data_IF_651612747175
#
_entry.id   IF_651612747175
#
_cell.length_a   1.000
_cell.length_b   1.000
_cell.length_c   1.000
_cell.angle_alpha   90.00
_cell.angle_beta   90.00
_cell.angle_gamma   90.00
#
_symmetry.space_group_name_H-M   'P 1'
#
loop_
_entity.id
_entity.type
_entity.pdbx_description
1 polymer ?
#
# COMPACT_ATOMS: atom_id res chain seq x y z
N UNK A 1 20.90 -2.36 -4.47
CA UNK A 1 20.04 -0.94 -5.01
C UNK A 1 20.91 -0.25 -6.35
N UNK A 2 20.17 -0.36 -7.72
CA UNK A 2 21.14 0.49 -8.62
C UNK A 2 20.85 2.02 -9.11
N UNK A 3 20.17 2.34 -8.14
CA UNK A 3 19.26 4.16 -8.51
C UNK A 3 20.76 5.00 -7.53
N UNK A 4 21.55 5.82 -8.65
CA UNK A 4 22.67 6.01 -8.35
C UNK A 4 22.35 7.13 -7.34
N UNK A 5 21.07 7.76 -7.44
CA UNK A 5 20.74 8.76 -6.31
C UNK A 5 20.28 8.75 -4.49
N UNK A 6 20.51 7.17 -4.29
CA UNK A 6 20.13 6.83 -3.43
C UNK A 6 21.74 6.47 -2.47
N UNK A 7 21.88 7.08 -1.04
CA UNK A 7 22.87 6.80 -0.40
C UNK A 7 22.93 6.27 0.30
N UNK A 8 24.23 5.74 1.11
CA UNK A 8 24.33 4.27 1.42
C UNK A 8 23.63 4.62 2.83
N UNK A 9 23.11 5.40 3.35
CA UNK A 9 22.60 5.72 3.92
C UNK A 9 21.38 6.92 4.51
N UNK A 10 20.39 6.61 3.49
CA UNK A 10 19.51 7.49 2.65
C UNK A 10 18.69 8.12 3.60
N UNK A 11 17.97 6.76 4.24
CA UNK A 11 17.10 6.90 5.56
C UNK A 11 16.85 5.79 6.53
N UNK A 12 16.20 6.03 7.57
CA UNK A 12 15.74 4.91 8.62
C UNK A 12 14.79 5.22 8.91
N UNK A 13 13.86 3.50 9.13
CA UNK A 13 12.31 3.63 9.69
C UNK A 13 12.40 3.07 10.97
N UNK A 14 11.93 4.19 12.09
CA UNK A 14 12.32 3.40 13.84
C UNK A 14 11.12 3.21 14.17
N UNK A 15 10.37 2.29 14.97
CA UNK A 15 9.13 2.60 15.74
C UNK A 15 9.37 3.44 16.98
N UNK A 16 8.42 4.31 17.52
CA UNK A 16 9.18 4.61 18.38
C UNK A 16 7.60 6.00 19.36
N UNK A 17 7.13 5.59 20.07
CA UNK A 17 5.68 5.94 20.63
C UNK A 17 4.62 5.15 19.96
N UNK A 18 4.82 3.93 19.71
CA UNK A 18 3.81 3.18 19.21
C UNK A 18 3.49 4.00 17.84
N UNK A 19 4.31 4.25 17.39
CA UNK A 19 4.04 4.96 15.75
C UNK A 19 5.73 4.63 14.84
N UNK A 20 5.28 4.22 13.72
CA UNK A 20 6.30 4.45 12.54
C UNK A 20 6.48 5.78 12.39
N UNK A 21 8.18 5.87 12.33
CA UNK A 21 8.76 7.04 11.96
C UNK A 21 9.70 6.79 10.98
N UNK A 22 9.60 7.55 9.76
CA UNK A 22 11.18 7.44 8.89
C UNK A 22 11.82 8.87 8.79
N UNK A 23 12.85 8.73 9.39
CA UNK A 23 13.52 9.97 9.06
C UNK A 23 14.80 10.13 7.95
N UNK A 24 14.99 11.04 6.78
CA UNK A 24 15.54 11.27 5.76
C UNK A 24 17.00 11.71 6.46
N UNK A 25 18.26 10.97 5.98
CA UNK A 25 19.68 11.19 6.02
C UNK A 25 20.62 11.76 4.84
N UNK A 26 19.52 11.92 3.66
CA UNK A 26 20.28 12.38 2.59
C UNK A 26 19.80 13.59 1.96
N UNK A 27 21.33 14.43 2.23
CA UNK A 27 20.82 15.72 1.66
C UNK A 27 20.98 15.95 0.40
N UNK A 28 21.45 15.63 -0.52
CA UNK A 28 21.50 15.59 -2.19
C UNK A 28 20.16 15.38 -2.69
N UNK A 29 19.78 14.11 -2.49
CA UNK A 29 18.24 13.73 -3.47
C UNK A 29 17.12 14.15 -2.48
N UNK A 30 17.12 14.26 -1.00
CA UNK A 30 15.80 14.17 -0.17
C UNK A 30 14.72 12.91 -0.57
N UNK A 31 14.23 13.03 0.55
CA UNK A 31 12.83 12.11 0.80
C UNK A 31 11.92 12.26 0.54
N UNK A 32 10.61 11.82 -0.54
CA UNK A 32 9.46 12.24 -0.69
C UNK A 32 8.31 11.21 -0.18
N UNK A 33 7.19 11.41 0.23
CA UNK A 33 6.18 11.04 0.91
C UNK A 33 4.90 12.28 0.34
N UNK A 34 3.87 10.88 -0.08
CA UNK A 34 2.78 11.35 -0.98
C UNK A 34 3.31 11.83 -2.26
N UNK A 35 4.54 12.42 -2.68
CA UNK A 35 4.75 13.73 -3.47
C UNK A 35 5.24 14.82 -2.44
N UNK A 36 5.27 14.65 -0.89
CA UNK A 36 5.92 15.92 -0.14
C UNK A 36 7.17 15.79 0.32
N UNK A 37 8.25 16.47 -0.16
CA UNK A 37 9.60 16.32 0.79
C UNK A 37 9.49 16.34 2.16
N UNK A 38 10.19 15.48 2.84
CA UNK A 38 9.91 15.43 4.42
C UNK A 38 11.79 16.33 4.79
N UNK A 39 11.60 17.24 5.62
CA UNK A 39 12.92 17.79 5.98
C UNK A 39 13.96 16.77 6.61
N UNK A 40 14.84 16.95 6.11
CA UNK A 40 15.98 16.37 6.46
C UNK A 40 16.60 16.11 7.97
N UNK A 41 16.99 14.69 8.97
CA UNK A 41 17.22 14.86 10.07
C UNK A 41 15.98 14.97 10.88
N UNK A 42 14.65 15.00 10.42
CA UNK A 42 13.73 15.45 11.52
C UNK A 42 13.07 13.81 11.33
N UNK A 43 12.26 13.36 12.46
CA UNK A 43 11.22 12.06 12.00
C UNK A 43 9.92 12.79 11.15
N UNK A 44 9.52 11.89 10.61
CA UNK A 44 8.56 11.80 9.89
C UNK A 44 7.31 10.91 10.86
N UNK A 45 5.73 11.21 10.68
CA UNK A 45 5.07 9.57 11.35
C UNK A 45 4.46 9.27 9.52
N UNK A 46 4.81 7.61 10.02
CA UNK A 46 4.40 7.03 8.95
C UNK A 46 3.02 6.61 8.67
N UNK A 47 2.17 6.34 7.99
CA UNK A 47 0.78 6.41 7.87
C UNK A 47 0.59 5.17 6.74
N UNK A 48 -0.51 4.26 7.30
CA UNK A 48 -1.10 3.34 6.35
C UNK A 48 -1.27 3.60 5.11
N UNK A 49 -0.12 2.54 3.56
CA UNK A 49 -0.88 3.06 2.65
C UNK A 49 -0.11 4.57 2.03
N UNK A 50 1.00 5.21 2.54
CA UNK A 50 1.81 6.11 2.61
C UNK A 50 2.68 5.65 1.38
N UNK A 51 3.18 6.50 0.17
CA UNK A 51 4.02 6.42 -0.95
C UNK A 51 5.24 6.83 -0.72
N UNK A 52 6.14 5.83 -0.24
CA UNK A 52 7.61 6.95 -0.16
C UNK A 52 8.71 6.82 -1.42
N UNK A 53 9.20 8.38 -1.46
CA UNK A 53 9.93 8.03 -3.12
C UNK A 53 11.19 8.52 -2.62
N UNK A 54 12.51 7.85 -2.42
CA UNK A 54 14.09 7.88 -2.35
C UNK A 54 14.77 8.03 -4.10
N UNK A 55 15.85 8.86 -3.95
CA UNK A 55 16.84 9.07 -5.06
C UNK A 55 15.65 9.18 -5.99
N UNK A 56 16.27 8.74 -7.57
CA UNK A 56 15.59 8.97 -8.86
C UNK A 56 14.31 8.40 -9.47
N UNK A 57 14.16 6.93 -9.04
CA UNK A 57 13.47 6.61 -9.49
C UNK A 57 12.62 5.46 -8.36
N UNK A 58 13.37 4.87 -7.30
CA UNK A 58 12.54 4.36 -6.57
C UNK A 58 11.59 4.50 -5.60
N UNK A 59 10.53 3.78 -5.37
CA UNK A 59 9.30 4.40 -4.71
C UNK A 59 8.68 2.75 -4.60
N UNK A 60 8.24 2.75 -2.65
CA UNK A 60 7.86 2.10 -2.18
C UNK A 60 6.39 2.01 -1.84
N UNK A 61 5.26 1.20 -1.16
CA UNK A 61 4.35 1.82 -0.61
C UNK A 61 4.00 1.03 0.80
N UNK A 62 4.12 1.60 1.76
CA UNK A 62 3.99 1.40 3.38
C UNK A 62 2.85 0.53 3.69
N UNK A 63 3.20 -0.76 4.38
CA UNK A 63 2.16 -1.31 4.80
C UNK A 63 2.21 -1.77 6.25
N UNK A 64 1.65 -1.67 7.06
CA UNK A 64 1.59 -1.87 8.84
C UNK A 64 1.03 -2.62 8.88
N UNK A 65 1.19 -3.76 9.57
CA UNK A 65 0.04 -4.76 10.10
C UNK A 65 0.37 -5.16 11.59
N UNK A 66 -0.77 -5.00 12.09
CA UNK A 66 -0.71 -4.96 13.63
C UNK A 66 -1.30 -6.98 13.28
N UNK A 67 -0.04 -7.93 14.00
CA UNK A 67 -1.13 -9.34 14.47
C UNK A 67 -2.62 -9.44 15.23
N UNK A 68 -2.55 -8.43 15.49
CA UNK A 68 -4.08 -8.15 16.15
C UNK A 68 -5.47 -8.07 15.05
N UNK A 69 -5.07 -7.86 13.90
CA UNK A 69 -5.93 -7.94 13.01
C UNK A 69 -5.77 -8.60 11.72
N UNK A 70 -4.73 -9.62 11.63
CA UNK A 70 -4.45 -11.22 10.66
C UNK A 70 -5.63 -12.50 11.60
N UNK A 71 -5.41 -12.00 13.19
CA UNK A 71 -6.81 -13.46 13.64
C UNK A 71 -8.79 -12.91 13.47
N UNK A 72 -9.11 -11.90 12.52
CA UNK A 72 -10.11 -11.75 12.21
C UNK A 72 -10.54 -11.82 11.00
N UNK A 73 -9.92 -12.05 9.51
CA UNK A 73 -9.86 -12.21 8.39
C UNK A 73 -10.24 -13.77 8.17
N UNK A 74 -10.45 -15.07 9.17
CA UNK A 74 -10.33 -16.51 8.77
C UNK A 74 -11.64 -16.81 9.65
N UNK A 75 -12.64 -16.02 9.50
CA UNK A 75 -13.98 -16.99 9.94
C UNK A 75 -14.52 -17.12 8.63
N UNK A 76 -14.52 -18.12 8.34
CA UNK A 76 -14.99 -18.88 7.12
C UNK A 76 -16.31 -18.59 7.24
N UNK A 77 -17.34 -18.61 6.87
CA UNK A 77 -19.18 -17.95 7.83
C UNK A 77 -19.66 -19.36 6.89
N UNK A 78 -19.05 -20.11 6.03
CA UNK A 78 -19.64 -21.28 5.79
C UNK A 78 -19.80 -22.76 6.75
N UNK A 79 -19.46 -21.77 8.27
CA UNK A 79 -19.94 -22.61 9.65
C UNK A 79 -20.53 -22.16 10.24
N UNK A 80 -21.60 -21.67 10.11
CA UNK A 80 -23.00 -21.48 10.87
C UNK A 80 -23.99 -22.50 9.90
N UNK A 81 -24.29 -23.32 11.48
CA UNK A 81 -25.23 -24.87 10.88
C UNK A 81 -26.44 -24.42 9.81
N UNK A 82 -26.60 -25.66 8.90
CA UNK A 82 -27.96 -25.91 8.31
C UNK A 82 -28.41 -24.48 7.60
N UNK A 83 -27.65 -23.75 6.76
CA UNK A 83 -28.18 -23.44 5.54
C UNK A 83 -28.81 -24.15 4.29
N UNK A 84 -30.04 -24.61 4.24
CA UNK A 84 -30.88 -25.15 3.78
C UNK A 84 -30.17 -25.00 1.67
N UNK A 85 -30.49 -26.34 0.91
CA UNK A 85 -29.53 -26.69 -0.26
C UNK A 85 -30.37 -25.71 -1.22
N UNK A 86 -31.45 -24.94 -0.82
CA UNK A 86 -32.26 -23.65 -1.46
C UNK A 86 -31.42 -22.27 -1.62
N UNK A 87 -31.05 -21.86 -0.37
CA UNK A 87 -30.42 -21.01 -0.25
C UNK A 87 -28.88 -21.01 -0.96
N UNK A 88 -28.26 -22.26 -0.76
CA UNK A 88 -27.10 -22.07 -2.03
C UNK A 88 -27.13 -21.76 -3.03
N UNK A 89 -27.89 -22.82 -3.28
CA UNK A 89 -28.48 -22.55 -4.55
C UNK A 89 -29.01 -20.84 -5.57
N UNK A 90 -29.75 -20.49 -4.69
CA UNK A 90 -30.14 -18.99 -4.93
C UNK A 90 -28.55 -17.73 -4.76
N UNK A 91 -27.95 -18.09 -3.87
CA UNK A 91 -26.15 -17.22 -3.96
C UNK A 91 -25.51 -17.72 -5.07
N UNK A 92 -25.29 -18.84 -5.65
CA UNK A 92 -24.81 -19.56 -6.43
C UNK A 92 -25.25 -18.45 -7.63
N UNK A 93 -26.61 -18.41 -8.20
CA UNK A 93 -27.35 -17.98 -9.15
C UNK A 93 -26.71 -16.00 -9.25
N UNK A 94 -26.99 -15.69 -7.88
CA UNK A 94 -26.48 -14.17 -7.68
C UNK A 94 -25.21 -13.94 -8.40
N UNK A 95 -23.87 -14.74 -7.73
CA UNK A 95 -23.04 -14.42 -8.06
C UNK A 95 -22.42 -15.14 -9.52
N UNK A 96 -23.30 -15.67 -9.88
CA UNK A 96 -23.10 -15.76 -11.72
C UNK A 96 -23.95 -14.62 -12.54
N UNK A 97 -24.78 -14.12 -12.21
CA UNK A 97 -25.45 -12.96 -12.99
C UNK A 97 -23.78 -11.90 -13.09
N UNK A 98 -23.90 -11.58 -14.70
CA UNK A 98 -22.70 -10.74 -14.84
C UNK A 98 -22.81 -9.82 -15.18
N UNK A 99 -21.56 -8.64 -14.83
CA UNK A 99 -21.24 -7.77 -13.96
C UNK A 99 -21.63 -6.62 -15.04
N UNK A 100 -22.57 -6.19 -15.46
CA UNK A 100 -23.53 -5.33 -16.28
C UNK A 100 -22.99 -3.88 -15.96
N UNK A 101 -21.46 -3.44 -16.50
CA UNK A 101 -20.88 -2.35 -16.67
C UNK A 101 -19.49 -2.24 -16.46
N UNK A 102 -18.67 -2.28 -17.21
CA UNK A 102 -17.33 -2.19 -17.14
C UNK A 102 -16.92 -0.97 -17.51
N UNK A 103 -17.34 0.39 -16.83
CA UNK A 103 -16.47 1.51 -17.38
C UNK A 103 -14.79 1.09 -16.89
N UNK A 104 -14.18 0.65 -18.21
CA UNK A 104 -12.79 0.67 -18.95
C UNK A 104 -12.27 2.09 -19.34
N UNK A 105 -11.57 2.31 -17.67
CA UNK A 105 -10.67 3.23 -18.06
C UNK A 105 -9.12 3.05 -18.47
N UNK A 106 -8.97 3.77 -19.74
CA UNK A 106 -7.24 3.65 -20.57
C UNK A 106 -7.22 4.62 -20.00
N UNK A 107 -5.91 4.04 -19.08
CA UNK A 107 -4.94 4.80 -19.32
C UNK A 107 -3.80 5.25 -20.44
N UNK A 108 -3.79 5.89 -21.18
CA UNK A 108 -2.84 6.43 -22.35
C UNK A 108 -1.64 6.87 -22.22
N UNK A 109 -0.29 6.04 -21.65
CA UNK A 109 0.95 6.69 -21.61
C UNK A 109 1.63 7.03 -22.66
N UNK A 110 1.63 8.77 -22.85
CA UNK A 110 2.18 8.95 -23.44
C UNK A 110 3.29 9.54 -23.50
N UNK A 111 4.97 8.96 -23.94
CA UNK A 111 6.29 9.22 -23.25
C UNK A 111 6.32 10.16 -24.41
N UNK A 112 7.39 11.14 -24.01
CA UNK A 112 8.04 12.58 -24.66
C UNK A 112 8.89 12.00 -25.79
N UNK A 113 8.71 12.13 -26.89
CA UNK A 113 10.00 11.89 -27.75
C UNK A 113 11.10 13.71 -27.78
N UNK A 114 12.19 12.75 -27.00
CA UNK A 114 13.39 13.91 -27.18
C UNK A 114 13.60 14.91 -26.69
#
# INVERSE_FOLDING_TARGET
MKDAGISPKHLSINFVSNKWKISDFDKYNGTFINGVSIPTSKPWDLEEGDVVKIGGYTSFKVSIQDEESMNQVQRNPWRRGAVSMEEKIEEAIERSKPIKNTNFCNFTQQFPKI
#
